data_IF_359563936420
#
_entry.id   IF_359563936420
#
_cell.length_a   1.000
_cell.length_b   1.000
_cell.length_c   1.000
_cell.angle_alpha   90.00
_cell.angle_beta   90.00
_cell.angle_gamma   90.00
#
_symmetry.space_group_name_H-M   'P 1'
#
loop_
_entity.id
_entity.type
_entity.pdbx_description
1 polymer ?
#
# COMPACT_ATOMS: atom_id res chain seq x y z
N UNK A 1 13.79 -76.38 6.65
CA UNK A 1 13.17 -75.17 6.09
C UNK A 1 13.52 -74.51 5.41
N UNK A 2 13.76 -74.67 4.36
CA UNK A 2 13.47 -73.65 3.08
C UNK A 2 13.05 -72.83 2.82
N UNK A 3 13.96 -71.41 2.80
CA UNK A 3 13.88 -70.14 2.56
C UNK A 3 13.35 -70.03 1.14
N UNK A 4 12.52 -69.36 0.83
CA UNK A 4 12.37 -68.78 -0.45
C UNK A 4 12.95 -67.45 -1.19
N UNK A 5 13.09 -67.57 -2.40
CA UNK A 5 14.09 -66.53 -3.16
C UNK A 5 12.96 -65.15 -3.14
N UNK A 6 13.56 -63.81 -3.00
CA UNK A 6 12.80 -62.86 -3.27
C UNK A 6 12.26 -62.78 -4.55
N UNK A 7 11.47 -62.13 -4.51
CA UNK A 7 10.31 -61.67 -6.04
C UNK A 7 10.70 -60.20 -6.26
N UNK A 8 11.36 -59.98 -7.55
CA UNK A 8 11.82 -59.15 -8.65
C UNK A 8 10.62 -58.95 -8.89
N UNK A 9 10.03 -57.64 -8.33
CA UNK A 9 8.85 -56.57 -8.72
C UNK A 9 9.54 -55.42 -9.62
N UNK A 10 9.18 -55.51 -11.35
CA UNK A 10 9.93 -54.77 -12.48
C UNK A 10 8.34 -53.72 -11.88
N UNK A 11 9.11 -52.63 -11.48
CA UNK A 11 8.75 -51.45 -11.58
C UNK A 11 8.76 -50.39 -12.99
N UNK A 12 7.59 -50.83 -14.02
CA UNK A 12 7.30 -50.12 -15.22
C UNK A 12 7.32 -48.91 -14.79
N UNK A 13 8.65 -48.11 -15.21
CA UNK A 13 8.92 -46.44 -15.73
C UNK A 13 7.86 -46.37 -16.53
N UNK A 14 6.82 -45.67 -16.09
CA UNK A 14 5.64 -44.62 -17.36
C UNK A 14 6.33 -43.50 -17.09
N UNK A 15 6.76 -43.07 -17.97
CA UNK A 15 7.50 -42.00 -18.35
C UNK A 15 6.12 -40.81 -18.90
N UNK A 16 5.64 -40.26 -17.35
CA UNK A 16 4.50 -39.74 -17.41
C UNK A 16 4.93 -38.27 -17.53
N UNK A 17 5.61 -37.50 -18.28
CA UNK A 17 6.11 -36.34 -19.07
C UNK A 17 4.65 -35.24 -18.04
N UNK A 18 5.50 -34.84 -16.68
CA UNK A 18 3.86 -33.64 -16.21
C UNK A 18 4.25 -32.42 -17.33
N UNK A 19 3.45 -32.40 -17.85
CA UNK A 19 2.71 -31.14 -18.70
C UNK A 19 3.35 -30.00 -17.64
N UNK A 20 4.33 -28.81 -18.50
CA UNK A 20 4.70 -27.71 -17.16
C UNK A 20 3.30 -27.31 -17.13
N UNK A 21 2.79 -27.19 -16.44
CA UNK A 21 1.83 -26.13 -16.26
C UNK A 21 2.31 -24.89 -15.52
N UNK A 22 3.45 -24.24 -16.20
CA UNK A 22 3.77 -22.96 -16.17
C UNK A 22 2.64 -21.89 -16.21
N UNK A 23 1.57 -21.62 -15.39
CA UNK A 23 0.82 -20.40 -16.12
C UNK A 23 1.39 -18.95 -16.56
N UNK A 24 1.28 -18.82 -18.12
CA UNK A 24 1.70 -17.88 -18.48
C UNK A 24 2.12 -16.47 -17.80
N UNK A 25 3.12 -16.31 -17.28
CA UNK A 25 3.92 -15.38 -16.53
C UNK A 25 4.43 -14.42 -17.24
N UNK A 26 4.46 -13.49 -17.22
CA UNK A 26 5.37 -12.42 -17.62
C UNK A 26 7.24 -12.92 -17.26
N UNK A 27 7.85 -13.44 -18.86
CA UNK A 27 9.31 -13.28 -18.31
C UNK A 27 10.32 -12.39 -17.71
N UNK A 28 10.45 -12.89 -16.95
CA UNK A 28 11.64 -12.20 -16.12
C UNK A 28 12.79 -11.02 -16.36
N UNK A 29 13.10 -11.48 -17.96
CA UNK A 29 13.88 -11.31 -18.66
C UNK A 29 13.95 -9.25 -19.31
N UNK A 30 14.43 -8.66 -19.16
CA UNK A 30 14.76 -7.31 -19.61
C UNK A 30 13.37 -6.11 -19.84
N UNK A 31 12.96 -5.76 -18.44
CA UNK A 31 12.11 -4.77 -18.27
C UNK A 31 12.80 -3.44 -17.21
N UNK A 32 12.87 -2.76 -17.59
CA UNK A 32 13.16 -1.10 -16.46
C UNK A 32 11.97 -1.20 -15.74
N UNK A 33 11.68 -0.92 -14.45
CA UNK A 33 10.45 -0.82 -14.02
C UNK A 33 9.30 -0.43 -14.33
N UNK A 34 9.24 0.78 -14.90
CA UNK A 34 8.64 1.44 -15.86
C UNK A 34 7.70 0.65 -16.86
N UNK A 35 8.47 -0.37 -17.60
CA UNK A 35 7.98 -0.94 -18.46
C UNK A 35 7.16 -2.20 -17.98
N UNK A 36 7.74 -2.90 -16.69
CA UNK A 36 6.68 -3.43 -16.14
C UNK A 36 5.08 -2.86 -15.88
N UNK A 37 5.05 -2.11 -15.48
CA UNK A 37 4.00 -1.22 -14.97
C UNK A 37 2.51 -1.69 -16.47
N UNK A 38 3.62 -0.88 -17.90
CA UNK A 38 2.36 -0.98 -18.67
C UNK A 38 2.29 -2.58 -18.98
N UNK A 39 2.78 -3.26 -19.31
CA UNK A 39 3.43 -5.13 -19.53
C UNK A 39 2.27 -5.44 -18.53
N UNK A 40 2.22 -5.08 -16.90
CA UNK A 40 1.05 -5.75 -16.52
C UNK A 40 -0.34 -5.54 -16.77
N UNK A 41 -0.53 -4.44 -16.89
CA UNK A 41 -1.90 -3.95 -17.39
C UNK A 41 -2.46 -4.81 -18.58
N UNK A 42 -1.29 -5.30 -19.82
CA UNK A 42 -1.84 -5.68 -21.17
C UNK A 42 -2.04 -7.53 -20.79
N UNK A 43 -1.40 -8.06 -19.87
CA UNK A 43 -1.53 -9.30 -19.02
C UNK A 43 -3.08 -9.25 -18.66
N UNK A 44 -3.51 -8.28 -17.63
CA UNK A 44 -4.54 -8.26 -16.71
C UNK A 44 -5.30 -8.36 -17.49
N UNK A 45 -5.72 -7.50 -18.70
CA UNK A 45 -7.04 -7.35 -19.80
C UNK A 45 -6.77 -8.86 -20.58
N UNK A 46 -5.45 -9.08 -20.67
CA UNK A 46 -5.58 -10.73 -21.38
C UNK A 46 -6.17 -11.65 -20.72
N UNK A 47 -5.92 -11.93 -19.93
CA UNK A 47 -6.66 -13.28 -18.55
C UNK A 47 -7.94 -12.55 -18.40
N UNK A 48 -8.42 -11.54 -18.65
CA UNK A 48 -9.71 -11.15 -18.72
C UNK A 48 -10.43 -11.41 -19.98
N UNK A 49 -9.92 -11.10 -20.75
CA UNK A 49 -10.44 -11.45 -21.75
C UNK A 49 -10.44 -13.18 -22.38
N UNK A 50 -9.80 -13.94 -21.77
CA UNK A 50 -9.63 -15.54 -21.47
C UNK A 50 -10.61 -16.12 -20.47
N UNK A 51 -11.12 -15.62 -19.65
CA UNK A 51 -12.13 -15.63 -18.65
C UNK A 51 -11.31 -16.69 -17.12
N UNK A 52 -9.53 -16.11 -17.54
CA UNK A 52 -8.97 -17.00 -16.40
C UNK A 52 -8.06 -16.06 -15.57
N UNK A 53 -8.72 -14.48 -15.27
CA UNK A 53 -8.31 -13.68 -14.67
C UNK A 53 -8.68 -13.81 -13.13
N UNK A 54 -7.32 -13.97 -12.20
CA UNK A 54 -7.32 -14.46 -10.61
C UNK A 54 -6.82 -13.27 -9.88
N UNK A 55 -7.05 -13.59 -9.05
CA UNK A 55 -5.91 -12.76 -7.85
C UNK A 55 -4.68 -12.77 -7.79
N UNK A 56 -4.66 -14.06 -7.77
CA UNK A 56 -2.90 -14.33 -8.28
C UNK A 56 -1.91 -13.73 -9.22
N UNK A 57 -2.69 -13.03 -9.99
CA UNK A 57 -2.54 -12.15 -11.40
C UNK A 57 -1.75 -10.70 -10.94
N UNK A 58 -2.23 -10.42 -9.87
CA UNK A 58 -2.24 -8.60 -8.84
C UNK A 58 -0.94 -8.99 -8.17
N UNK A 59 -1.10 -9.99 -7.37
CA UNK A 59 -0.69 -10.42 -6.26
C UNK A 59 1.42 -10.97 -7.00
N UNK A 60 0.88 -11.49 -7.84
CA UNK A 60 2.26 -11.41 -8.44
C UNK A 60 2.97 -10.09 -9.05
N UNK A 61 2.47 -9.32 -9.49
CA UNK A 61 3.04 -8.11 -9.81
C UNK A 61 3.52 -7.45 -8.53
N UNK A 62 2.71 -7.56 -7.95
CA UNK A 62 2.74 -6.86 -6.11
C UNK A 62 4.19 -7.64 -5.09
N UNK A 63 3.98 -8.86 -5.41
CA UNK A 63 5.31 -9.59 -4.56
C UNK A 63 6.68 -9.14 -4.90
N UNK A 64 6.55 -8.37 -6.42
CA UNK A 64 8.20 -8.20 -6.48
C UNK A 64 7.99 -6.53 -6.52
N UNK A 65 6.57 -5.91 -6.86
CA UNK A 65 7.15 -4.33 -6.78
C UNK A 65 7.13 -4.03 -5.15
N UNK A 66 6.42 -4.86 -4.26
CA UNK A 66 5.84 -4.14 -3.00
C UNK A 66 7.28 -3.49 -2.39
N UNK A 67 7.91 -5.10 -2.29
CA UNK A 67 9.30 -4.62 -1.32
C UNK A 67 10.20 -3.91 -1.86
N UNK A 68 10.93 -3.89 -3.59
CA UNK A 68 11.70 -2.62 -4.14
C UNK A 68 11.49 -1.44 -3.73
N UNK A 69 9.46 -0.68 -3.70
CA UNK A 69 9.56 0.80 -3.04
C UNK A 69 9.66 0.35 -1.71
N UNK A 70 8.94 -0.06 -0.45
CA UNK A 70 8.94 0.23 0.78
C UNK A 70 10.02 -0.90 1.71
N UNK A 71 10.67 -1.41 1.29
CA UNK A 71 11.66 -2.05 1.72
C UNK A 71 12.56 -1.04 2.58
N UNK A 72 12.99 -1.13 3.91
CA UNK A 72 13.44 -0.55 4.48
C UNK A 72 14.95 -0.33 4.31
N UNK A 73 15.37 0.88 3.75
CA UNK A 73 16.48 0.83 3.42
C UNK A 73 18.13 0.74 4.33
N UNK A 74 19.17 0.22 4.13
CA UNK A 74 20.18 -0.33 4.67
C UNK A 74 20.55 0.97 5.59
N UNK A 75 21.26 1.09 6.92
CA UNK A 75 21.05 1.67 8.22
C UNK A 75 20.08 3.05 8.37
N UNK A 76 18.77 2.91 8.15
CA UNK A 76 18.17 3.35 8.93
C UNK A 76 17.09 2.58 9.76
N UNK A 77 16.56 3.79 10.40
CA UNK A 77 15.27 3.60 11.75
C UNK A 77 13.94 3.14 10.42
N UNK A 78 12.79 3.14 11.48
CA UNK A 78 11.84 3.28 11.59
C UNK A 78 11.41 5.22 11.35
N UNK A 79 12.28 5.68 11.85
CA UNK A 79 12.12 7.54 12.34
C UNK A 79 12.47 7.69 10.71
N UNK A 80 13.12 7.42 9.74
CA UNK A 80 13.66 8.18 8.61
C UNK A 80 12.73 7.45 7.54
N UNK A 81 12.17 6.79 7.60
CA UNK A 81 11.67 5.77 6.19
C UNK A 81 10.32 6.86 5.94
N UNK A 82 11.15 6.71 4.31
CA UNK A 82 10.64 7.73 3.40
C UNK A 82 10.73 6.48 2.36
N UNK A 83 9.78 6.29 1.60
CA UNK A 83 9.46 5.75 0.07
C UNK A 83 9.13 7.00 -0.91
N UNK A 84 9.42 6.29 -2.36
CA UNK A 84 9.32 6.91 -3.47
C UNK A 84 7.94 7.14 -3.69
N UNK A 85 7.16 7.71 -3.53
CA UNK A 85 5.61 8.01 -3.65
C UNK A 85 5.36 8.31 -5.33
N UNK A 86 6.07 8.95 -6.26
CA UNK A 86 6.14 8.96 -7.18
C UNK A 86 6.04 7.20 -8.07
N UNK A 87 6.85 6.89 -7.42
CA UNK A 87 6.93 5.17 -7.94
C UNK A 87 6.07 4.25 -7.56
N UNK A 88 5.20 4.42 -6.46
CA UNK A 88 4.75 3.69 -5.77
C UNK A 88 3.12 4.23 -6.38
N UNK A 89 2.76 5.43 -7.02
CA UNK A 89 2.25 5.88 -8.17
C UNK A 89 2.00 5.31 -8.95
N UNK A 90 3.35 5.11 -9.93
CA UNK A 90 3.48 5.01 -10.93
C UNK A 90 3.20 3.02 -11.32
N UNK A 91 3.56 2.43 -9.79
CA UNK A 91 3.59 1.16 -10.51
C UNK A 91 2.99 0.20 -9.73
N UNK A 92 2.20 0.36 -8.27
CA UNK A 92 1.29 0.22 -8.10
C UNK A 92 -0.65 0.75 -8.16
N UNK A 93 -0.24 2.24 -8.29
CA UNK A 93 -1.95 2.86 -8.60
C UNK A 93 -1.67 2.95 -9.86
N UNK A 94 -1.24 3.29 -10.64
CA UNK A 94 -1.72 3.74 -12.39
C UNK A 94 -2.08 2.44 -12.83
N UNK A 95 -1.33 1.33 -12.78
CA UNK A 95 -1.76 -0.20 -13.20
C UNK A 95 -3.09 0.11 -12.97
N UNK A 96 -3.78 -0.14 -11.77
CA UNK A 96 -4.75 -0.76 -11.78
C UNK A 96 -5.92 0.72 -11.77
N UNK A 97 -5.81 1.66 -12.20
CA UNK A 97 -6.81 2.45 -12.53
C UNK A 97 -6.70 2.65 -14.71
N UNK A 98 -5.51 2.19 -14.86
CA UNK A 98 -5.48 2.05 -16.31
C UNK A 98 -6.44 0.49 -16.43
N UNK A 99 -6.31 -0.16 -15.77
CA UNK A 99 -6.60 -1.72 -15.83
C UNK A 99 -8.61 -1.56 -15.83
N UNK A 100 -9.09 -0.89 -14.45
CA UNK A 100 -10.24 -0.19 -14.49
C UNK A 100 -11.06 0.56 -15.57
N UNK A 101 -10.16 1.60 -15.66
CA UNK A 101 -10.41 2.90 -16.92
C UNK A 101 -10.43 2.56 -18.44
N UNK A 102 -9.36 1.90 -18.99
CA UNK A 102 -8.67 1.83 -20.01
C UNK A 102 -9.81 1.20 -21.14
N UNK A 103 -10.19 1.35 -22.39
CA UNK A 103 -11.12 1.10 -23.14
C UNK A 103 -9.92 -0.20 -23.78
N UNK A 104 -10.85 -0.71 -24.83
CA UNK A 104 -10.07 -1.77 -25.79
C UNK A 104 -9.11 -1.39 -27.01
N UNK A 105 -9.02 -0.03 -26.64
CA UNK A 105 -8.35 0.79 -27.45
C UNK A 105 -7.03 1.65 -27.59
N UNK A 106 -7.05 1.64 -25.80
CA UNK A 106 -5.79 2.35 -25.34
C UNK A 106 -6.02 3.75 -24.83
N UNK A 107 -7.09 4.52 -25.51
CA UNK A 107 -7.72 5.64 -24.78
C UNK A 107 -8.02 5.64 -23.78
N UNK A 108 -7.29 6.82 -23.01
CA UNK A 108 -7.22 7.57 -21.43
C UNK A 108 -8.80 7.98 -21.47
N UNK A 109 -9.41 6.95 -20.81
CA UNK A 109 -11.01 7.99 -20.56
C UNK A 109 -11.11 8.64 -19.62
N UNK A 110 -11.62 10.12 -20.81
CA UNK A 110 -11.63 10.93 -19.82
C UNK A 110 -12.28 11.26 -18.42
N UNK A 111 -11.57 11.64 -17.45
CA UNK A 111 -11.69 10.99 -15.55
C UNK A 111 -13.41 11.56 -15.85
N UNK A 112 -14.23 11.73 -14.95
CA UNK A 112 -15.42 12.38 -14.51
C UNK A 112 -15.41 13.64 -14.32
N UNK A 113 -16.54 14.22 -14.88
CA UNK A 113 -16.56 15.43 -15.05
C UNK A 113 -16.63 15.92 -13.54
N UNK A 114 -15.92 17.60 -13.14
CA UNK A 114 -15.17 17.68 -12.18
C UNK A 114 -16.27 17.13 -10.83
N UNK A 115 -15.59 16.33 -9.84
CA UNK A 115 -16.28 15.87 -8.46
C UNK A 115 -17.33 17.12 -7.99
N UNK A 116 -18.60 17.13 -7.52
CA UNK A 116 -19.51 18.00 -6.56
C UNK A 116 -18.76 17.84 -5.62
N UNK A 117 -18.04 17.17 -5.07
CA UNK A 117 -16.95 16.74 -3.65
C UNK A 117 -15.88 17.29 -3.97
N UNK A 118 -15.03 17.81 -3.20
CA UNK A 118 -13.81 18.52 -2.71
C UNK A 118 -12.81 17.12 -2.63
N UNK A 119 -13.07 16.47 -1.36
CA UNK A 119 -12.38 15.62 -0.62
C UNK A 119 -10.83 15.50 -0.73
N UNK A 120 -10.05 16.63 -0.77
CA UNK A 120 -8.87 16.77 -0.51
C UNK A 120 -8.52 16.39 0.49
N UNK A 121 -7.37 15.51 0.87
CA UNK A 121 -6.83 14.97 2.07
C UNK A 121 -5.79 16.45 2.67
N UNK A 122 -5.93 16.65 3.94
CA UNK A 122 -4.69 17.35 4.19
C UNK A 122 -3.31 16.56 5.20
N UNK A 123 -2.56 17.35 4.45
CA UNK A 123 -1.09 17.55 4.96
C UNK A 123 -1.09 17.79 6.35
N UNK A 124 -0.25 17.44 7.48
CA UNK A 124 0.58 17.73 8.52
C UNK A 124 0.79 19.49 8.45
N UNK A 125 0.02 20.33 9.23
CA UNK A 125 0.10 21.39 9.40
C UNK A 125 -0.70 22.55 8.22
N UNK A 126 -1.03 22.20 7.39
CA UNK A 126 -1.76 22.40 6.47
C UNK A 126 -3.14 23.09 7.21
N UNK A 127 -3.95 24.66 7.07
CA UNK A 127 -4.93 25.25 7.30
C UNK A 127 -6.46 24.72 7.19
N UNK A 128 -7.05 24.35 8.04
CA UNK A 128 -8.36 23.75 7.90
C UNK A 128 -9.22 24.93 8.46
N UNK A 129 -10.54 25.05 8.25
CA UNK A 129 -11.42 25.84 8.17
C UNK A 129 -12.77 25.74 8.89
N UNK A 130 -13.42 25.48 9.67
CA UNK A 130 -14.17 25.46 10.37
C UNK A 130 -15.50 26.17 10.76
N UNK A 131 -16.76 26.53 10.18
CA UNK A 131 -17.65 27.33 10.38
C UNK A 131 -18.49 27.25 11.17
N UNK A 132 -18.27 27.42 12.25
CA UNK A 132 -19.34 27.32 13.92
C UNK A 132 -20.59 27.53 13.49
N UNK A 133 -20.88 28.34 12.60
CA UNK A 133 -22.69 28.13 12.27
C UNK A 133 -23.52 27.42 11.27
N UNK A 134 -22.46 26.33 10.35
CA UNK A 134 -22.79 25.87 9.54
C UNK A 134 -22.64 24.52 9.44
N UNK A 135 -21.20 23.96 10.15
CA UNK A 135 -21.29 22.94 10.66
C UNK A 135 -22.20 22.11 11.15
N UNK A 136 -22.37 20.42 10.55
CA UNK A 136 -23.03 19.93 11.70
C UNK A 136 -22.00 19.44 12.93
N UNK A 137 -21.17 19.15 12.87
CA UNK A 137 -20.22 18.75 13.89
C UNK A 137 -18.73 19.88 14.34
N UNK A 138 -17.95 19.46 14.76
CA UNK A 138 -16.82 20.27 14.87
C UNK A 138 -15.92 19.41 14.27
N UNK A 139 -15.93 18.67 13.42
CA UNK A 139 -15.38 18.33 12.60
C UNK A 139 -15.14 18.35 11.28
N UNK A 140 -16.45 18.91 10.96
CA UNK A 140 -16.39 19.74 9.43
C UNK A 140 -15.82 20.64 9.30
N UNK A 141 -14.75 20.59 8.33
CA UNK A 141 -13.58 21.34 7.99
C UNK A 141 -13.61 21.25 6.09
N UNK A 142 -12.96 22.94 5.88
CA UNK A 142 -12.74 23.05 4.66
C UNK A 142 -11.65 23.47 4.39
N UNK A 143 -11.15 22.91 2.99
CA UNK A 143 -9.69 23.23 2.68
C UNK A 143 -9.51 24.82 2.40
N UNK A 144 -8.07 25.16 2.61
CA UNK A 144 -7.88 26.80 2.06
C UNK A 144 -8.55 27.35 0.71
N UNK A 145 -8.83 26.42 0.10
CA UNK A 145 -9.42 26.63 -1.73
C UNK A 145 -10.61 26.74 -1.58
N UNK A 146 -11.47 25.70 -0.95
CA UNK A 146 -12.85 25.70 -0.67
C UNK A 146 -13.46 26.53 0.17
N UNK A 147 -12.68 27.14 1.30
CA UNK A 147 -13.34 28.08 2.16
C UNK A 147 -13.41 29.47 1.52
N UNK A 148 -12.02 29.76 0.56
CA UNK A 148 -11.85 30.91 -0.14
C UNK A 148 -13.14 31.74 -1.02
N UNK A 149 -14.04 30.54 -1.81
CA UNK A 149 -14.46 31.08 -2.58
C UNK A 149 -16.26 30.32 -2.31
N UNK A 150 -16.38 29.85 -1.08
CA UNK A 150 -17.68 29.46 0.01
C UNK A 150 -18.17 30.81 0.79
N UNK A 151 -19.12 30.48 0.77
CA UNK A 151 -20.26 31.81 1.62
C UNK A 151 -19.88 31.77 3.17
N UNK A 152 -18.96 30.89 3.47
CA UNK A 152 -18.59 30.60 4.72
C UNK A 152 -17.48 31.55 5.59
N UNK A 153 -16.49 32.22 4.11
CA UNK A 153 -15.66 32.98 5.05
C UNK A 153 -16.58 34.30 5.20
N UNK A 154 -17.85 34.40 5.33
CA UNK A 154 -18.38 35.13 5.84
C UNK A 154 -19.39 35.16 7.24
N UNK A 155 -19.08 33.87 7.63
CA UNK A 155 -19.49 33.40 8.98
C UNK A 155 -18.41 33.53 9.99
N UNK A 156 -19.00 33.01 11.31
CA UNK A 156 -18.16 32.80 12.27
C UNK A 156 -17.18 31.38 12.37
N UNK A 157 -15.56 31.32 11.78
CA UNK A 157 -15.39 30.14 11.67
C UNK A 157 -14.33 30.20 12.19
N UNK A 158 -13.36 28.94 12.35
CA UNK A 158 -11.94 28.87 13.50
C UNK A 158 -11.14 28.20 12.60
N UNK A 159 -10.19 28.76 12.32
CA UNK A 159 -8.84 27.92 11.28
C UNK A 159 -8.05 27.44 12.53
N UNK A 160 -7.55 26.07 12.21
CA UNK A 160 -6.59 25.26 12.38
C UNK A 160 -5.92 24.56 11.85
N UNK A 161 -4.66 24.25 12.36
CA UNK A 161 -3.85 22.97 11.51
C UNK A 161 -4.04 22.11 12.14
N UNK A 162 -4.04 21.53 10.35
CA UNK A 162 -4.58 19.89 10.44
C UNK A 162 -3.34 18.87 10.95
N UNK A 163 -3.70 18.09 11.85
CA UNK A 163 -1.91 17.53 12.86
C UNK A 163 -1.96 16.36 11.18
N UNK A 164 -2.18 16.20 9.97
CA UNK A 164 -1.97 15.19 9.01
C UNK A 164 -3.57 14.07 8.75
N UNK A 165 -3.68 13.92 7.65
CA UNK A 165 -5.16 13.08 7.71
C UNK A 165 -6.33 14.21 7.56
N UNK A 166 -7.68 13.53 7.39
CA UNK A 166 -8.99 14.13 7.04
C UNK A 166 -8.94 14.51 5.47
N UNK A 167 -10.22 14.84 5.39
CA UNK A 167 -10.44 14.97 4.24
C UNK A 167 -11.61 16.86 4.43
N UNK A 168 -11.45 17.84 3.07
CA UNK A 168 -12.39 18.34 2.89
C UNK A 168 -13.66 18.32 2.94
N UNK A 169 -14.60 18.68 4.06
CA UNK A 169 -16.25 18.28 3.29
C UNK A 169 -16.71 19.35 2.62
N UNK A 170 -16.20 20.01 1.25
CA UNK A 170 -17.05 20.91 0.43
C UNK A 170 -17.54 19.75 -0.42
N UNK A 171 -18.63 19.82 -0.13
CA UNK A 171 -19.62 19.33 -0.95
C UNK A 171 -20.65 18.21 -0.94
N UNK A 172 -19.85 17.94 0.56
CA UNK A 172 -21.22 17.29 1.16
C UNK A 172 -22.14 17.46 2.15
N UNK A 173 -23.48 17.02 2.01
CA UNK A 173 -24.59 17.48 2.31
C UNK A 173 -24.67 17.23 3.30
N UNK A 174 -24.44 15.82 4.06
CA UNK A 174 -24.40 15.79 5.02
C UNK A 174 -23.39 16.41 6.79
N UNK A 175 -22.81 17.06 5.62
CA UNK A 175 -20.95 17.86 6.87
C UNK A 175 -22.02 19.66 7.29
N UNK A 176 -22.63 19.85 6.48
CA UNK A 176 -23.44 21.32 6.21
C UNK A 176 -24.59 21.27 7.00
N UNK A 177 -25.21 22.39 7.51
CA UNK A 177 -26.65 22.98 7.35
C UNK A 177 -26.89 23.54 6.72
N UNK A 178 -26.42 24.48 5.66
CA UNK A 178 -26.04 25.23 4.63
C UNK A 178 -25.29 25.20 3.72
N UNK A 179 -25.53 26.05 2.38
CA UNK A 179 -24.35 26.47 1.64
C UNK A 179 -23.26 24.92 1.69
N UNK A 180 -23.56 23.66 1.11
CA UNK A 180 -22.64 23.07 1.24
C UNK A 180 -21.36 23.28 0.14
N UNK A 181 -21.61 23.26 -1.04
CA UNK A 181 -21.04 23.44 -1.79
C UNK A 181 -19.79 24.73 -2.06
N UNK A 182 -19.10 25.15 -2.69
CA UNK A 182 -17.84 25.81 -3.02
C UNK A 182 -18.02 26.79 -4.34
N UNK A 183 -17.99 27.95 -4.78
CA UNK A 183 -17.92 28.07 -6.37
C UNK A 183 -17.17 27.00 -7.23
N UNK A 184 -15.75 26.50 -6.46
CA UNK A 184 -15.38 25.42 -7.53
C UNK A 184 -16.00 24.29 -7.95
N UNK A 185 -16.80 23.61 -6.23
CA UNK A 185 -17.53 22.32 -6.71
C UNK A 185 -19.11 22.51 -6.72
N UNK A 186 -19.83 23.68 -6.98
CA UNK A 186 -21.32 23.58 -7.46
C UNK A 186 -21.45 23.26 -8.74
N UNK A 187 -22.44 22.32 -8.96
CA UNK A 187 -22.69 21.66 -10.18
C UNK A 187 -23.71 22.50 -11.02
N UNK A 188 -23.76 23.04 -12.42
CA UNK A 188 -23.64 23.90 -13.11
C UNK A 188 -24.95 23.74 -13.24
N UNK A 189 -26.40 24.90 -12.92
CA UNK A 189 -27.60 24.84 -12.84
C UNK A 189 -28.35 24.39 -14.16
N UNK A 190 -27.54 24.21 -15.38
CA UNK A 190 -28.56 23.31 -16.43
C UNK A 190 -27.94 21.61 -16.98
N UNK A 191 -28.27 21.18 -15.41
CA UNK A 191 -27.78 19.66 -15.33
C UNK A 191 -28.95 18.65 -14.73
N UNK A 192 -29.80 19.70 -14.72
CA UNK A 192 -31.29 18.53 -14.45
C UNK A 192 -31.56 17.79 -15.55
N UNK A 193 -31.24 17.28 -16.82
CA UNK A 193 -31.21 16.87 -17.84
C UNK A 193 -29.88 16.29 -18.16
N UNK A 194 -29.59 15.15 -17.53
CA UNK A 194 -28.61 14.37 -18.47
C UNK A 194 -28.22 13.47 -16.91
N UNK A 195 -29.06 12.52 -17.04
CA UNK A 195 -28.98 11.23 -15.71
C UNK A 195 -28.06 10.37 -16.02
N UNK A 196 -27.13 10.46 -15.22
CA UNK A 196 -26.13 9.21 -14.75
C UNK A 196 -25.10 9.30 -15.97
N UNK A 197 -23.67 10.05 -15.62
CA UNK A 197 -22.17 9.25 -16.28
C UNK A 197 -22.32 7.78 -15.83
N UNK A 198 -23.06 7.06 -16.58
CA UNK A 198 -23.30 5.37 -16.87
C UNK A 198 -21.69 5.00 -16.96
N UNK A 199 -21.34 4.57 -15.39
CA UNK A 199 -19.95 4.19 -15.82
C UNK A 199 -20.63 2.57 -16.43
N UNK A 200 -20.07 2.42 -17.76
CA UNK A 200 -19.74 1.43 -18.36
C UNK A 200 -19.90 -0.61 -18.04
N UNK A 201 -20.98 -0.94 -18.13
CA UNK A 201 -20.83 -2.56 -17.30
C UNK A 201 -19.34 -3.14 -17.64
N UNK A 202 -18.68 -2.99 -18.23
CA UNK A 202 -17.44 -3.63 -18.36
C UNK A 202 -15.94 -2.72 -17.41
N UNK A 203 -16.35 -1.27 -17.28
CA UNK A 203 -16.03 -0.16 -16.03
C UNK A 203 -15.93 -1.06 -15.09
N UNK A 204 -18.03 -1.19 -14.42
CA UNK A 204 -18.19 -1.37 -13.12
C UNK A 204 -17.73 -2.84 -12.67
N UNK A 205 -17.28 -4.17 -13.81
CA UNK A 205 -17.06 -5.40 -13.85
C UNK A 205 -15.59 -5.68 -13.01
N UNK A 206 -14.98 -4.44 -13.69
CA UNK A 206 -12.92 -4.50 -13.62
C UNK A 206 -13.39 -3.43 -12.06
N UNK A 207 -13.78 -2.27 -11.74
CA UNK A 207 -14.03 -1.76 -10.99
C UNK A 207 -14.01 -2.95 -9.58
N UNK A 208 -15.57 -3.77 -9.69
CA UNK A 208 -15.37 -5.13 -8.65
C UNK A 208 -14.15 -6.02 -8.93
N UNK A 209 -13.76 -6.13 -9.50
CA UNK A 209 -12.56 -7.27 -9.47
C UNK A 209 -11.00 -6.27 -9.12
N UNK A 210 -11.25 -5.28 -9.07
CA UNK A 210 -9.78 -4.95 -8.53
C UNK A 210 -10.50 -4.45 -6.93
N UNK A 211 -11.35 -3.52 -6.88
CA UNK A 211 -12.30 -3.89 -5.39
C UNK A 211 -11.87 -5.13 -4.68
N UNK A 212 -12.22 -6.03 -5.28
CA UNK A 212 -12.30 -7.29 -4.29
C UNK A 212 -10.81 -7.64 -3.98
N UNK A 213 -9.88 -7.69 -5.34
CA UNK A 213 -8.65 -7.86 -5.03
C UNK A 213 -7.83 -6.95 -3.73
N UNK A 214 -7.86 -6.22 -4.22
CA UNK A 214 -7.26 -5.33 -3.34
C UNK A 214 -7.63 -5.37 -1.68
N UNK A 215 -9.24 -5.29 -1.19
CA UNK A 215 -9.99 -5.39 -0.39
C UNK A 215 -9.49 -6.65 0.44
N UNK A 216 -9.52 -8.18 -0.32
CA UNK A 216 -9.10 -9.07 0.22
C UNK A 216 -6.92 -9.24 0.76
N UNK A 217 -6.70 -8.61 -0.35
CA UNK A 217 -5.29 -7.89 -0.04
C UNK A 217 -4.83 -7.47 1.36
N UNK A 218 -5.50 -6.52 1.38
CA UNK A 218 -5.35 -5.71 2.84
C UNK A 218 -5.95 -6.49 3.71
N UNK A 219 -7.29 -6.97 3.81
CA UNK A 219 -7.62 -8.13 4.96
C UNK A 219 -6.38 -9.25 5.27
N UNK A 220 -6.25 -9.93 4.49
CA UNK A 220 -5.39 -10.66 4.55
C UNK A 220 -3.91 -10.42 4.94
N UNK A 221 -3.21 -9.27 4.39
CA UNK A 221 -1.84 -8.64 5.34
C UNK A 221 -2.12 -7.80 6.86
N UNK A 222 -3.49 -7.43 6.91
CA UNK A 222 -3.95 -6.75 8.29
C UNK A 222 -4.18 -7.83 9.24
N UNK A 223 -4.37 -9.00 8.92
CA UNK A 223 -5.01 -10.14 10.07
C UNK A 223 -4.41 -11.09 9.76
N UNK A 224 -2.92 -11.16 9.30
CA UNK A 224 -1.91 -12.04 9.58
C UNK A 224 -1.78 -12.33 10.98
N UNK A 225 -2.13 -13.71 10.97
CA UNK A 225 -2.22 -13.83 12.29
C UNK A 225 -1.04 -14.65 12.86
N UNK A 226 -0.01 -13.70 13.38
CA UNK A 226 1.56 -13.98 14.06
C UNK A 226 2.37 -15.60 13.42
N UNK A 227 1.87 -15.59 12.23
CA UNK A 227 3.05 -16.33 11.91
C UNK A 227 4.18 -15.42 11.25
N UNK A 228 5.30 -15.53 11.35
CA UNK A 228 6.75 -15.10 11.16
C UNK A 228 6.82 -14.64 9.65
N UNK A 229 6.03 -15.02 8.85
CA UNK A 229 6.55 -14.98 7.08
C UNK A 229 4.93 -14.90 6.28
N UNK A 230 5.45 -14.06 5.77
CA UNK A 230 4.44 -14.09 4.63
C UNK A 230 3.97 -14.81 3.44
N UNK A 231 2.78 -14.95 3.34
CA UNK A 231 2.11 -16.68 2.58
C UNK A 231 3.00 -16.71 1.40
N UNK A 232 3.23 -18.05 1.12
CA UNK A 232 4.53 -18.27 0.21
C UNK A 232 3.53 -17.74 -1.54
N UNK A 233 2.79 -17.65 -2.31
CA UNK A 233 2.62 -16.81 -2.96
C UNK A 233 2.74 -15.25 -3.06
N UNK A 234 3.38 -14.31 -1.95
CA UNK A 234 3.90 -13.63 -2.18
C UNK A 234 5.16 -13.05 -1.12
N UNK A 235 6.19 -14.51 -1.73
CA UNK A 235 7.44 -14.24 -1.24
C UNK A 235 8.09 -14.31 -2.76
N UNK A 236 9.20 -13.75 -2.35
CA UNK A 236 9.99 -13.83 -3.79
C UNK A 236 10.29 -15.22 -4.03
N UNK A 237 10.83 -15.21 -5.32
CA UNK A 237 10.79 -16.97 -5.47
C UNK A 237 12.66 -17.04 -6.03
N UNK A 238 13.33 -17.98 -5.12
CA UNK A 238 14.86 -18.12 -5.51
C UNK A 238 15.32 -18.08 -6.91
N UNK A 239 14.62 -18.35 -8.16
CA UNK A 239 15.06 -18.16 -9.13
C UNK A 239 15.26 -16.81 -9.16
N UNK A 240 13.80 -16.02 -9.26
CA UNK A 240 14.20 -14.71 -9.24
C UNK A 240 15.11 -13.69 -8.26
N UNK A 241 15.50 -14.67 -7.65
CA UNK A 241 15.77 -13.42 -6.32
C UNK A 241 17.22 -13.53 -7.04
N UNK A 242 18.14 -14.20 -7.90
CA UNK A 242 19.44 -14.45 -8.92
C UNK A 242 19.05 -12.99 -9.62
N UNK A 243 18.50 -13.10 -10.31
CA UNK A 243 17.62 -12.34 -11.75
C UNK A 243 17.50 -10.41 -10.70
N UNK A 244 17.14 -10.51 -9.73
CA UNK A 244 16.68 -9.30 -8.87
C UNK A 244 18.17 -8.81 -8.05
N UNK A 245 18.61 -10.00 -7.64
CA UNK A 245 20.03 -9.92 -6.90
C UNK A 245 21.63 -9.48 -7.53
N UNK A 246 21.59 -9.95 -8.96
CA UNK A 246 22.48 -9.72 -9.89
C UNK A 246 23.19 -8.23 -9.90
N UNK A 247 22.49 -7.52 -9.76
CA UNK A 247 22.43 -5.67 -9.87
C UNK A 247 22.66 -4.77 -8.84
N UNK A 248 22.09 -5.08 -7.43
CA UNK A 248 22.76 -3.93 -6.39
C UNK A 248 21.96 -4.01 -5.16
N UNK A 249 21.74 -5.78 -4.52
CA UNK A 249 21.02 -5.11 -3.28
C UNK A 249 21.78 -6.14 -1.69
N UNK A 250 22.73 -5.68 -0.91
CA UNK A 250 22.87 -6.49 0.17
C UNK A 250 22.12 -7.42 1.10
N UNK A 251 22.39 -8.61 1.51
CA UNK A 251 21.63 -9.15 2.29
C UNK A 251 20.96 -8.44 3.48
N UNK A 252 19.34 -7.71 3.41
CA UNK A 252 18.92 -6.45 4.46
C UNK A 252 17.96 -7.63 5.32
N UNK A 253 18.49 -7.42 6.69
CA UNK A 253 18.15 -7.78 8.03
C UNK A 253 17.55 -6.92 8.67
N UNK A 254 16.57 -6.80 9.55
CA UNK A 254 16.23 -5.90 10.33
C UNK A 254 16.16 -6.58 11.84
N UNK A 255 16.26 -5.36 12.92
CA UNK A 255 16.22 -6.18 14.41
C UNK A 255 15.26 -5.23 14.59
N UNK A 256 14.12 -5.37 15.08
CA UNK A 256 13.07 -5.16 15.91
C UNK A 256 12.79 -5.45 17.15
N UNK A 257 12.20 -4.14 18.10
CA UNK A 257 12.30 -4.22 19.35
C UNK A 257 10.48 -4.70 19.70
N UNK A 258 10.46 -5.40 20.27
CA UNK A 258 9.05 -5.63 20.80
C UNK A 258 8.52 -5.21 21.93
N UNK A 259 7.40 -4.46 22.45
CA UNK A 259 6.80 -3.84 23.57
C UNK A 259 6.82 -5.54 24.84
N UNK A 260 7.74 -5.14 25.82
CA UNK A 260 7.89 -6.45 26.99
C UNK A 260 6.43 -6.28 28.08
N UNK A 261 6.39 -4.40 28.07
CA UNK A 261 5.18 -4.20 29.33
C UNK A 261 6.12 -4.65 30.59
N UNK A 262 7.59 -4.77 30.28
CA UNK A 262 8.14 -5.22 31.96
C UNK A 262 9.15 -3.94 31.79
N UNK A 263 9.95 -3.01 31.00
CA UNK A 263 11.03 -2.13 30.99
C UNK A 263 10.27 -0.95 31.06
N UNK A 264 11.10 -0.21 32.30
CA UNK A 264 10.33 1.09 31.47
C UNK A 264 11.09 2.39 30.31
N UNK A 265 10.38 3.15 30.50
CA UNK A 265 10.59 3.76 29.26
C UNK A 265 12.38 4.86 29.50
N UNK A 266 12.72 4.90 30.18
CA UNK A 266 14.29 5.39 30.61
C UNK A 266 14.65 4.49 30.82
N UNK A 267 14.86 3.22 30.99
CA UNK A 267 15.86 2.10 30.76
C UNK A 267 16.04 2.09 28.89
N UNK A 268 15.07 1.49 28.46
CA UNK A 268 15.27 1.34 27.18
C UNK A 268 15.86 2.67 25.91
N UNK A 269 15.01 3.89 26.75
CA UNK A 269 16.25 4.97 26.12
C UNK A 269 17.50 5.00 26.63
N UNK A 270 17.67 4.60 28.04
CA UNK A 270 19.66 4.15 28.01
C UNK A 270 20.01 3.54 27.01
N UNK A 271 19.29 2.18 27.09
CA UNK A 271 20.34 1.17 26.06
C UNK A 271 20.29 1.74 24.69
N UNK A 272 19.03 1.90 24.63
CA UNK A 272 18.71 2.71 22.73
C UNK A 272 19.77 3.13 22.92
N UNK A 273 20.55 4.32 23.40
CA UNK A 273 21.23 5.60 23.34
C UNK A 273 22.68 4.85 23.75
N UNK A 274 22.73 4.04 24.30
CA UNK A 274 24.10 3.15 23.92
C UNK A 274 24.46 2.22 23.18
N UNK A 275 23.82 1.58 22.90
CA UNK A 275 23.58 0.72 21.78
C UNK A 275 23.73 1.23 19.76
N UNK A 276 22.73 2.10 20.12
CA UNK A 276 22.55 2.75 18.26
C UNK A 276 23.21 3.61 17.95
N UNK A 277 24.22 4.12 19.26
CA UNK A 277 24.67 5.93 18.57
C UNK A 277 23.91 6.59 18.36
N UNK A 278 22.76 6.40 18.85
CA UNK A 278 21.68 7.86 18.12
C UNK A 278 21.42 8.85 19.16
N UNK A 279 20.58 10.22 18.60
CA UNK A 279 20.50 11.02 19.58
C UNK A 279 19.60 11.03 20.52
N UNK A 280 19.68 11.49 21.76
CA UNK A 280 18.63 11.22 22.95
C UNK A 280 17.07 11.07 22.65
N UNK A 281 16.53 12.44 21.73
CA UNK A 281 15.20 12.32 21.06
C UNK A 281 15.05 11.68 19.77
N UNK A 282 15.88 10.87 19.20
CA UNK A 282 15.42 9.59 18.47
C UNK A 282 14.94 8.94 19.19
N UNK A 283 15.90 7.64 20.16
CA UNK A 283 15.63 7.34 21.47
C UNK A 283 14.22 7.20 22.11
N UNK A 284 13.64 8.70 22.11
CA UNK A 284 12.64 9.14 23.09
C UNK A 284 11.25 8.32 22.11
N UNK A 285 11.60 8.78 20.77
CA UNK A 285 10.63 8.69 19.70
C UNK A 285 10.71 7.07 19.34
N UNK A 286 11.76 6.71 19.43
CA UNK A 286 11.30 5.00 19.22
C UNK A 286 10.59 4.67 20.30
N UNK A 287 10.88 4.76 21.47
CA UNK A 287 10.03 4.19 22.66
C UNK A 287 8.48 4.06 23.00
N UNK A 288 8.36 5.82 22.67
CA UNK A 288 6.83 6.17 22.26
C UNK A 288 6.44 5.10 21.03
N UNK A 289 7.33 5.01 19.95
CA UNK A 289 6.41 4.27 18.94
C UNK A 289 6.60 2.63 19.33
N UNK A 290 7.26 2.04 19.91
CA UNK A 290 7.29 0.83 20.33
C UNK A 290 6.09 0.77 21.14
N UNK A 291 6.04 1.53 22.22
CA UNK A 291 4.78 1.98 23.45
C UNK A 291 3.21 1.67 22.12
N UNK A 292 3.28 2.87 21.42
CA UNK A 292 2.00 2.92 21.10
C UNK A 292 1.79 1.31 19.79
N UNK A 293 2.71 0.83 18.75
CA UNK A 293 2.46 -0.36 17.79
C UNK A 293 2.87 -0.97 18.49
N UNK A 294 3.11 -1.96 19.97
CA UNK A 294 3.79 -2.65 20.27
C UNK A 294 5.56 -3.16 19.56
N UNK A 295 5.45 -2.49 18.90
CA UNK A 295 7.11 -2.62 18.68
C UNK A 295 7.51 -2.20 16.94
N UNK A 296 8.63 -1.61 17.34
CA UNK A 296 9.28 -1.02 16.09
C UNK A 296 10.68 -1.28 15.44
N UNK A 297 11.23 -0.92 14.50
CA UNK A 297 12.39 -1.51 13.65
C UNK A 297 13.36 -0.57 14.01
N UNK A 298 14.51 -0.95 15.02
CA UNK A 298 15.66 -0.22 15.33
C UNK A 298 16.51 -0.29 14.27
N UNK A 299 16.74 -0.91 13.42
CA UNK A 299 17.93 -0.49 12.59
C UNK A 299 17.66 -1.78 11.22
N UNK A 300 17.96 -1.62 10.18
CA UNK A 300 18.17 -2.62 9.17
C UNK A 300 19.89 -2.67 8.45
N UNK A 301 20.15 -3.67 8.75
CA UNK A 301 21.77 -4.10 8.28
C UNK A 301 21.73 -5.09 7.77
N UNK A 302 22.98 -6.37 7.03
CA UNK A 302 23.52 -7.55 7.31
C UNK A 302 23.18 -7.70 8.67
N UNK A 303 22.94 -9.73 8.17
CA UNK A 303 22.64 -10.19 9.25
C UNK A 303 23.94 -10.60 10.69
N UNK A 304 24.66 -10.23 10.42
CA UNK A 304 25.79 -10.07 11.45
C UNK A 304 25.79 -8.84 12.31
N UNK A 305 25.32 -7.56 11.91
CA UNK A 305 25.17 -6.91 12.45
C UNK A 305 24.14 -6.47 13.47
N UNK A 306 22.93 -7.12 12.69
CA UNK A 306 21.43 -7.17 13.14
C UNK A 306 21.40 -8.40 14.70
N UNK A 307 22.07 -9.61 13.99
CA UNK A 307 22.07 -10.44 15.52
C UNK A 307 23.16 -9.49 16.68
N UNK A 308 24.19 -9.17 15.92
CA UNK A 308 25.03 -8.24 17.18
C UNK A 308 24.30 -7.31 18.09
N UNK A 309 23.29 -6.89 17.11
CA UNK A 309 22.73 -5.54 18.24
C UNK A 309 21.45 -6.18 18.43
N UNK A 310 20.89 -7.33 18.25
CA UNK A 310 20.23 -7.99 19.36
C UNK A 310 20.50 -8.53 20.38
N UNK A 311 21.66 -9.28 20.74
CA UNK A 311 22.72 -9.68 21.69
C UNK A 311 22.98 -8.04 22.60
N UNK A 312 23.52 -7.34 22.34
CA UNK A 312 23.78 -6.04 22.61
C UNK A 312 22.63 -4.93 23.71
N UNK A 313 21.21 -5.50 23.07
CA UNK A 313 20.32 -5.35 23.51
C UNK A 313 19.46 -6.12 24.64
N UNK A 314 19.92 -7.23 24.63
CA UNK A 314 19.56 -8.27 25.69
C UNK A 314 20.51 -8.55 26.76
N UNK A 315 21.45 -7.43 26.69
CA UNK A 315 22.55 -7.38 27.36
C UNK A 315 22.23 -5.95 28.86
#
# INVERSE_FOLDING_TARGET
>A
MSSLPPVELEVEVVDESMEDDAPEMIPADRFTLPARADAVVELWRTKLAEGVLSPAHFQDHWRVTVPRIYSPQPNRTCLDWSFDEELAQKLLIQPLEQFVWGGADGSRVVPPRRSTLCGRVFKQGEPAYSCRECGMDNTCVLCVECFKVSAHRHHKYKMGQSGGGGCCDCGDTEAWKRDPFCVLHTAPDNEEQESQSSIGPDVLERMKIVASVCLSYCFRLLTLDHAPGLPNDLRLKDAERDLLQILDQPDCYCTVLYNDETHTFEQVITTLNRVLKSNHRDSVELVSLIDREGRALVKCNSFQICDKLKTDIET
#
